data_IF_867688304679
#
_entry.id   IF_867688304679
#
_cell.length_a   1.000
_cell.length_b   1.000
_cell.length_c   1.000
_cell.angle_alpha   90.00
_cell.angle_beta   90.00
_cell.angle_gamma   90.00
#
_symmetry.space_group_name_H-M   'P 1'
#
loop_
_entity.id
_entity.type
_entity.pdbx_description
1 polymer ?
#
# COMPACT_ATOMS: atom_id res chain seq x y z
N UNK A 1 -7.21 -15.38 7.94
CA UNK A 1 -6.21 -14.35 7.85
C UNK A 1 -6.43 -13.83 7.43
N UNK A 2 -5.77 -12.29 8.00
CA UNK A 2 -6.55 -10.92 7.77
C UNK A 2 -5.90 -10.11 6.49
N UNK A 3 -6.52 -9.52 5.79
CA UNK A 3 -5.85 -9.28 4.20
C UNK A 3 -4.94 -8.53 4.61
N UNK A 4 -4.38 -7.72 5.06
CA UNK A 4 -3.08 -6.64 5.48
C UNK A 4 -1.52 -8.01 5.69
N UNK A 5 -1.88 -8.57 6.06
CA UNK A 5 -1.09 -9.79 6.52
C UNK A 5 -0.70 -10.85 5.40
N UNK A 6 -1.51 -10.91 4.40
CA UNK A 6 -1.72 -11.34 2.99
C UNK A 6 -0.93 -10.73 2.12
N UNK A 7 -1.31 -9.44 2.09
CA UNK A 7 -0.51 -8.23 1.01
C UNK A 7 0.87 -7.85 1.45
N UNK A 8 1.42 -7.97 2.86
CA UNK A 8 2.54 -8.13 3.52
C UNK A 8 3.28 -8.97 2.99
N UNK A 9 2.86 -10.28 3.00
CA UNK A 9 3.57 -11.67 2.13
C UNK A 9 3.88 -11.49 0.75
N UNK A 10 3.01 -11.28 -0.09
CA UNK A 10 3.29 -10.59 -0.92
C UNK A 10 4.07 -9.51 -1.71
N UNK A 11 3.79 -8.96 -0.76
CA UNK A 11 5.29 -7.81 -0.92
C UNK A 11 6.93 -8.18 -0.56
N UNK A 12 6.62 -8.95 0.38
CA UNK A 12 8.14 -9.55 0.89
C UNK A 12 8.41 -10.53 -0.23
N UNK A 13 7.74 -11.49 -0.80
CA UNK A 13 7.80 -12.58 -1.69
C UNK A 13 7.80 -11.79 -2.92
N UNK A 14 7.75 -10.30 -3.52
CA UNK A 14 8.20 -9.17 -4.65
C UNK A 14 7.30 -9.90 -5.73
N UNK A 15 5.76 -10.04 -5.16
CA UNK A 15 4.59 -10.28 -6.02
C UNK A 15 3.86 -9.09 -5.91
N UNK A 16 4.33 -7.91 -5.64
CA UNK A 16 3.46 -6.93 -5.19
C UNK A 16 4.54 -5.41 -5.32
N UNK A 17 4.14 -5.08 -6.61
CA UNK A 17 5.18 -3.69 -7.04
C UNK A 17 4.51 -2.43 -6.48
N UNK A 18 2.97 -2.40 -6.30
CA UNK A 18 2.70 -1.40 -5.88
C UNK A 18 1.36 -1.34 -4.70
N UNK A 19 1.45 -0.80 -3.95
CA UNK A 19 0.47 -1.06 -3.02
C UNK A 19 -0.39 0.53 -2.38
N UNK A 20 -1.29 0.61 -3.05
CA UNK A 20 -2.00 1.89 -2.60
C UNK A 20 -3.09 1.85 -1.32
N UNK A 21 -2.38 2.31 0.40
CA UNK A 21 -3.22 1.91 1.40
C UNK A 21 -3.93 3.17 1.40
N UNK A 22 -5.31 3.70 2.36
CA UNK A 22 -5.55 4.74 2.54
C UNK A 22 -6.29 4.90 3.76
N UNK A 23 -5.21 4.65 5.02
CA UNK A 23 -6.14 4.54 6.47
C UNK A 23 -6.82 5.75 6.83
N UNK A 24 -7.78 5.24 7.79
CA UNK A 24 -8.30 6.75 8.22
C UNK A 24 -7.64 6.89 9.93
N UNK A 25 -7.19 8.09 10.17
CA UNK A 25 -6.53 8.10 10.71
C UNK A 25 -7.15 8.25 12.38
N UNK A 26 -8.63 7.87 12.67
CA UNK A 26 -8.86 8.37 13.66
C UNK A 26 -9.58 7.21 14.65
N UNK A 27 -9.14 6.42 14.12
CA UNK A 27 -9.90 5.12 14.98
C UNK A 27 -8.91 4.02 15.63
N UNK A 28 -8.57 3.73 16.41
CA UNK A 28 -7.44 2.20 17.00
C UNK A 28 -8.22 1.21 16.28
N UNK A 29 -7.43 0.11 15.55
CA UNK A 29 -8.39 -1.03 14.64
C UNK A 29 -7.59 -1.86 15.54
N UNK A 30 -8.45 -2.89 15.81
CA UNK A 30 -7.91 -4.42 16.30
C UNK A 30 -7.36 -4.93 15.45
N UNK A 31 -6.75 -4.61 14.25
CA UNK A 31 -5.63 -5.08 13.38
C UNK A 31 -4.69 -4.13 13.06
N UNK A 32 -4.31 -3.03 13.98
CA UNK A 32 -3.10 -2.45 14.38
C UNK A 32 -1.80 -3.33 13.98
N UNK A 33 -1.47 -4.05 14.53
CA UNK A 33 -0.58 -5.26 14.19
C UNK A 33 -0.32 -5.61 12.88
N UNK A 34 -1.65 -5.49 12.37
CA UNK A 34 -1.82 -6.35 10.57
C UNK A 34 -0.95 -4.47 9.80
N UNK A 35 -1.58 -4.21 10.19
CA UNK A 35 -1.14 -2.37 9.42
C UNK A 35 0.61 -2.42 9.44
N UNK A 36 0.95 -2.52 10.57
CA UNK A 36 2.31 -1.58 11.13
C UNK A 36 2.89 -3.37 9.92
N UNK A 37 2.30 -4.55 10.43
CA UNK A 37 3.41 -5.45 9.33
C UNK A 37 3.62 -5.17 7.89
N UNK A 38 2.20 -4.64 7.36
CA UNK A 38 2.38 -4.39 5.86
C UNK A 38 3.30 -3.10 5.83
N UNK A 39 3.19 -1.81 6.66
CA UNK A 39 3.98 -0.81 6.60
C UNK A 39 5.49 -1.00 5.84
N UNK A 40 6.25 -2.53 7.52
CA UNK A 40 7.12 -2.44 7.45
C UNK A 40 7.62 -3.38 6.47
N UNK A 41 6.84 -4.30 5.48
CA UNK A 41 6.92 -5.44 4.89
C UNK A 41 7.70 -4.59 3.37
N UNK A 42 6.57 -3.07 3.27
CA UNK A 42 7.00 -2.25 1.93
C UNK A 42 8.49 -1.59 2.64
N UNK A 43 8.75 -0.83 3.06
CA UNK A 43 9.80 -0.47 4.23
C UNK A 43 10.90 -1.10 3.50
N UNK A 44 11.10 -2.58 4.04
CA UNK A 44 11.74 -3.72 3.47
C UNK A 44 12.02 -4.30 2.17
N UNK A 45 11.09 -3.53 1.46
CA UNK A 45 11.06 -3.59 -0.15
C UNK A 45 11.16 -3.07 -0.57
N UNK A 46 11.72 -1.64 -0.18
CA UNK A 46 11.58 -0.18 -0.82
C UNK A 46 11.90 -0.06 -2.25
N UNK A 47 12.82 -0.61 -2.54
CA UNK A 47 13.67 -0.77 -4.15
C UNK A 47 12.57 -1.29 -5.24
N UNK A 48 11.58 -2.13 -4.70
CA UNK A 48 10.94 -3.18 -5.43
C UNK A 48 9.19 -2.78 -5.48
N UNK A 49 9.15 -2.33 -4.10
CA UNK A 49 7.67 -1.85 -3.39
C UNK A 49 7.27 -0.97 -3.46
N UNK A 50 6.74 0.29 -4.36
CA UNK A 50 6.27 1.83 -3.98
C UNK A 50 4.86 1.44 -3.40
N UNK A 51 4.66 2.39 -2.13
CA UNK A 51 3.79 2.70 -1.21
C UNK A 51 2.87 3.76 -1.66
N UNK A 52 1.60 4.14 -1.87
CA UNK A 52 0.78 5.53 -2.19
C UNK A 52 -0.34 5.41 -0.78
N UNK A 53 0.01 6.08 0.20
CA UNK A 53 -0.84 5.98 1.17
C UNK A 53 -1.71 7.72 1.36
N UNK A 54 -1.72 8.56 0.59
CA UNK A 54 -2.86 9.50 0.27
C UNK A 54 -3.49 9.10 -1.58
N UNK A 55 -4.70 10.03 -1.30
CA UNK A 55 -5.16 9.74 -2.98
C UNK A 55 -4.53 10.72 -3.80
N UNK A 56 -3.86 11.91 -3.16
CA UNK A 56 -3.04 12.54 -4.32
C UNK A 56 -2.02 11.55 -4.61
N UNK A 57 -1.37 10.89 -3.99
CA UNK A 57 0.06 10.25 -4.67
C UNK A 57 -0.38 9.08 -5.50
N UNK A 58 -1.62 8.87 -5.57
CA UNK A 58 -2.23 7.36 -5.86
C UNK A 58 -2.48 8.20 -7.44
N UNK A 59 -3.19 9.03 -7.30
CA UNK A 59 -3.66 10.03 -8.31
C UNK A 59 -1.98 10.52 -9.50
N UNK A 60 -1.48 10.95 -9.02
CA UNK A 60 -0.34 11.46 -9.66
C UNK A 60 0.50 10.28 -10.10
N UNK A 61 0.29 9.20 -9.33
CA UNK A 61 0.92 7.70 -10.15
C UNK A 61 0.01 7.58 -11.40
N UNK A 62 -1.18 7.24 -11.38
CA UNK A 62 -2.22 6.80 -12.02
C UNK A 62 -1.90 7.57 -13.47
N UNK A 63 -1.81 9.35 -13.27
CA UNK A 63 -1.35 9.94 -14.41
C UNK A 63 -0.37 10.22 -15.23
N UNK A 64 0.72 9.80 -14.18
CA UNK A 64 2.45 8.82 -14.96
C UNK A 64 2.12 7.64 -15.67
N UNK A 65 1.19 7.26 -15.30
CA UNK A 65 0.88 5.90 -16.35
C UNK A 65 -0.03 5.97 -17.11
N UNK A 66 -0.57 7.23 -17.50
CA UNK A 66 -1.35 7.71 -18.33
C UNK A 66 -3.21 7.03 -18.45
N UNK A 67 -3.62 6.67 -17.20
CA UNK A 67 -4.54 6.07 -16.98
C UNK A 67 -5.56 7.04 -16.46
N UNK A 68 -5.28 8.15 -16.47
CA UNK A 68 -6.14 9.36 -15.89
C UNK A 68 -7.42 9.50 -16.27
N UNK A 69 -8.55 9.39 -15.40
CA UNK A 69 -9.93 9.32 -16.03
C UNK A 69 -9.74 10.00 -17.21
N UNK A 70 -10.90 9.65 -18.68
CA UNK A 70 -11.08 10.53 -19.16
C UNK A 70 -12.50 11.49 -18.79
N UNK A 71 -12.67 12.40 -18.45
CA UNK A 71 -13.54 13.43 -17.90
C UNK A 71 -14.41 13.44 -19.22
#
# INVERSE_FOLDING_TARGET
>A
MRGDAQIAELVLDRRCHQVIFFEEPHVARQHEADIQLLERAVCSATHETTCFNSPAMAARWATALGLAPIL
#
